data_IF_326285335308
#
_entry.id   IF_326285335308
#
_cell.length_a   1.000
_cell.length_b   1.000
_cell.length_c   1.000
_cell.angle_alpha   90.00
_cell.angle_beta   90.00
_cell.angle_gamma   90.00
#
_symmetry.space_group_name_H-M   'P 1'
#
loop_
_entity.id
_entity.type
_entity.pdbx_description
1 polymer ?
#
# COMPACT_ATOMS: atom_id res chain seq x y z
N UNK A 1 -23.53 -59.65 -16.49
CA UNK A 1 -22.61 -58.51 -17.41
C UNK A 1 -23.29 -57.48 -17.16
N UNK A 2 -23.37 -56.74 -15.72
CA UNK A 2 -23.93 -55.40 -15.62
C UNK A 2 -22.62 -54.47 -14.96
N UNK A 3 -22.43 -53.72 -15.66
CA UNK A 3 -21.34 -52.51 -15.74
C UNK A 3 -21.38 -51.87 -14.48
N UNK A 4 -20.75 -51.67 -13.28
CA UNK A 4 -20.48 -50.76 -12.34
C UNK A 4 -20.41 -49.30 -12.86
N UNK A 5 -21.15 -48.61 -12.65
CA UNK A 5 -21.02 -46.94 -12.83
C UNK A 5 -20.49 -47.03 -11.42
N UNK A 6 -19.39 -46.35 -11.69
CA UNK A 6 -18.12 -46.12 -10.31
C UNK A 6 -18.53 -44.43 -10.45
N UNK A 7 -19.56 -43.76 -9.74
CA UNK A 7 -19.28 -42.48 -9.20
C UNK A 7 -18.24 -41.94 -8.71
N UNK A 8 -17.44 -41.78 -8.97
CA UNK A 8 -16.28 -40.73 -8.73
C UNK A 8 -16.57 -39.46 -7.74
N UNK A 9 -17.83 -39.09 -6.74
CA UNK A 9 -17.36 -38.21 -6.33
C UNK A 9 -16.40 -37.98 -5.10
N UNK A 10 -15.73 -36.48 -5.88
CA UNK A 10 -15.22 -35.69 -6.02
C UNK A 10 -15.41 -35.01 -4.75
N UNK A 11 -15.03 -35.38 -3.38
CA UNK A 11 -15.07 -34.72 -1.94
C UNK A 11 -14.58 -32.98 -2.80
N UNK A 12 -15.49 -32.07 -2.82
CA UNK A 12 -14.70 -30.85 -2.71
C UNK A 12 -14.39 -30.53 -1.27
N UNK A 13 -13.51 -30.47 -1.07
CA UNK A 13 -13.11 -29.84 0.58
C UNK A 13 -13.45 -28.09 0.12
N UNK A 14 -14.37 -28.30 1.47
CA UNK A 14 -14.97 -26.19 0.86
C UNK A 14 -13.57 -25.59 1.95
N UNK A 15 -12.53 -25.49 1.36
CA UNK A 15 -11.45 -24.36 1.07
C UNK A 15 -11.97 -23.52 0.06
N UNK A 16 -11.29 -22.18 0.30
CA UNK A 16 -11.05 -21.05 -0.50
C UNK A 16 -9.48 -20.96 -1.29
N UNK A 17 -10.02 -20.26 -2.22
CA UNK A 17 -8.76 -20.74 -3.15
C UNK A 17 -7.70 -19.81 -2.56
N UNK A 18 -6.47 -19.90 -2.24
CA UNK A 18 -4.97 -19.44 -1.78
C UNK A 18 -4.58 -18.30 -2.83
N UNK A 19 -4.12 -17.37 -2.49
CA UNK A 19 -3.90 -16.58 -3.55
C UNK A 19 -2.35 -15.86 -2.53
N UNK A 20 -1.19 -16.50 -3.00
CA UNK A 20 0.04 -15.69 -2.37
C UNK A 20 0.16 -14.47 -3.26
N UNK A 21 0.72 -13.48 -2.41
CA UNK A 21 1.01 -12.09 -2.45
C UNK A 21 2.93 -12.21 -2.07
N UNK A 22 3.59 -12.35 -2.95
CA UNK A 22 4.85 -11.65 -2.82
C UNK A 22 5.06 -10.23 -2.73
N UNK A 23 6.10 -10.13 -1.85
CA UNK A 23 6.08 -8.62 -1.81
C UNK A 23 7.56 -8.44 -1.21
N UNK A 24 8.17 -7.20 -1.75
CA UNK A 24 9.74 -6.52 -1.29
C UNK A 24 9.53 -6.63 -0.40
N UNK A 25 10.73 -7.45 0.61
CA UNK A 25 11.42 -6.81 2.13
C UNK A 25 11.59 -5.79 2.25
N UNK A 26 12.53 -5.17 3.69
CA UNK A 26 13.07 -4.04 4.06
C UNK A 26 14.40 -3.99 3.57
N UNK A 27 15.32 -3.25 3.37
CA UNK A 27 16.19 -2.76 2.71
C UNK A 27 17.01 -3.07 4.03
N UNK A 28 16.01 -2.80 5.26
CA UNK A 28 17.01 -2.90 6.32
C UNK A 28 17.27 -4.10 6.53
N UNK A 29 16.45 -5.00 7.27
CA UNK A 29 16.79 -6.46 7.57
C UNK A 29 16.69 -7.86 6.79
N UNK A 30 16.16 -7.56 5.65
CA UNK A 30 15.46 -8.21 4.82
C UNK A 30 14.48 -8.66 5.37
N UNK A 31 13.73 -9.09 6.17
CA UNK A 31 12.83 -10.16 6.71
C UNK A 31 11.10 -9.09 6.46
N UNK A 32 11.41 -8.32 7.59
CA UNK A 32 9.95 -7.41 7.56
C UNK A 32 9.67 -7.06 6.15
N UNK A 33 8.60 -6.67 5.63
CA UNK A 33 7.71 -6.15 4.76
C UNK A 33 8.49 -4.45 4.81
N UNK A 34 8.76 -4.67 3.37
CA UNK A 34 9.50 -3.21 2.99
C UNK A 34 8.06 -2.15 2.27
N UNK A 35 8.79 -0.85 2.33
CA UNK A 35 7.73 0.17 1.60
C UNK A 35 7.64 0.45 0.12
N UNK A 36 7.10 -0.68 -0.45
CA UNK A 36 6.72 -0.43 -1.96
C UNK A 36 5.16 -0.29 -1.84
N UNK A 37 4.70 0.80 -2.30
CA UNK A 37 3.41 1.07 -2.69
C UNK A 37 2.39 0.24 -3.47
N UNK A 38 3.21 -0.47 -4.33
CA UNK A 38 2.23 -1.23 -5.21
C UNK A 38 2.29 -2.54 -4.45
N UNK A 39 2.70 -3.22 -3.84
CA UNK A 39 2.47 -4.08 -2.60
C UNK A 39 1.95 -4.04 -1.47
N UNK A 40 1.97 -2.80 -0.74
CA UNK A 40 1.04 -2.67 0.17
C UNK A 40 -0.57 -2.13 0.05
N UNK A 41 -0.59 -1.70 -1.87
CA UNK A 41 -1.90 -1.46 -2.28
C UNK A 41 -2.21 -3.40 -2.72
N UNK A 42 -1.89 -3.73 -3.59
CA UNK A 42 -2.24 -5.28 -3.46
C UNK A 42 -2.76 -6.06 -2.15
N UNK A 43 -1.74 -5.73 -1.07
CA UNK A 43 -1.99 -6.34 -0.08
C UNK A 43 -3.04 -5.92 0.55
N UNK A 44 -3.73 -4.91 0.68
CA UNK A 44 -4.48 -4.46 1.22
C UNK A 44 -5.81 -4.68 0.91
N UNK A 45 -5.71 -4.61 -0.77
CA UNK A 45 -6.60 -5.44 -1.96
C UNK A 45 -6.88 -6.90 -1.11
N UNK A 46 -6.48 -7.60 -1.37
CA UNK A 46 -6.38 -9.17 -1.01
C UNK A 46 -6.94 -9.28 0.35
N UNK A 47 -6.52 -8.62 1.33
CA UNK A 47 -6.57 -8.41 2.82
C UNK A 47 -8.20 -8.46 3.21
N UNK A 48 -8.72 -7.43 1.88
CA UNK A 48 -10.55 -7.14 2.34
C UNK A 48 -10.73 -7.92 1.66
N UNK A 49 -10.59 -8.44 0.38
CA UNK A 49 -10.96 -10.34 -0.25
C UNK A 49 -11.01 -11.36 0.96
N UNK A 50 -9.97 -11.26 1.65
CA UNK A 50 -9.67 -12.68 2.65
C UNK A 50 -10.33 -11.99 3.71
N UNK A 51 -10.96 -11.35 4.45
CA UNK A 51 -11.66 -10.69 5.56
C UNK A 51 -13.48 -11.30 4.96
N UNK A 52 -13.60 -10.89 3.73
CA UNK A 52 -14.73 -11.22 3.21
C UNK A 52 -14.55 -13.21 3.04
N UNK A 53 -13.88 -13.64 3.72
CA UNK A 53 -13.81 -15.38 3.47
C UNK A 53 -13.93 -16.01 2.24
N UNK A 54 -13.63 -15.16 0.49
CA UNK A 54 -13.75 -15.08 -0.43
C UNK A 54 -12.29 -15.92 -1.21
N UNK A 55 -10.84 -15.72 0.12
CA UNK A 55 -9.85 -16.32 -0.33
C UNK A 55 -8.73 -16.28 0.94
N UNK A 56 -8.23 -17.04 0.64
CA UNK A 56 -6.93 -16.99 1.97
C UNK A 56 -5.95 -16.54 0.92
N UNK A 57 -5.47 -15.49 2.46
CA UNK A 57 -4.42 -14.84 1.58
C UNK A 57 -2.66 -15.41 2.46
N UNK A 58 -2.00 -15.49 1.38
CA UNK A 58 -0.50 -15.75 1.95
C UNK A 58 0.59 -14.82 1.64
N UNK A 59 1.11 -14.09 2.56
CA UNK A 59 2.11 -12.92 2.13
C UNK A 59 3.32 -13.83 2.54
N UNK A 60 4.51 -13.40 1.35
CA UNK A 60 5.59 -13.78 1.18
C UNK A 60 6.55 -12.90 0.94
N UNK A 61 7.65 -12.42 1.91
CA UNK A 61 8.27 -11.20 1.87
C UNK A 61 9.98 -11.60 1.05
N UNK A 62 10.34 -11.00 0.16
CA UNK A 62 11.97 -11.41 -0.81
C UNK A 62 12.76 -10.39 -0.66
N UNK A 63 13.87 -11.11 0.28
CA UNK A 63 15.32 -9.60 -0.18
C UNK A 63 15.45 -9.46 -1.14
N UNK A 64 15.33 -8.58 -2.36
CA UNK A 64 16.03 -8.42 -2.98
C UNK A 64 17.46 -8.01 -3.72
N UNK A 65 18.64 -7.95 -2.55
CA UNK A 65 19.83 -7.92 -2.21
C UNK A 65 19.77 -9.28 -1.99
N UNK A 66 19.30 -10.35 -1.53
CA UNK A 66 19.35 -12.00 -1.29
C UNK A 66 18.71 -12.89 -1.86
N UNK A 67 18.30 -12.67 -2.96
CA UNK A 67 17.20 -13.60 -3.29
C UNK A 67 16.80 -14.77 -3.45
N UNK A 68 16.03 -15.94 -3.12
CA UNK A 68 16.17 -17.25 -3.06
C UNK A 68 17.24 -17.80 -4.65
N UNK A 69 17.72 -18.55 -4.85
CA UNK A 69 18.68 -18.89 -5.95
C UNK A 69 17.35 -19.18 -7.14
N UNK A 70 16.37 -19.84 -7.01
CA UNK A 70 15.55 -20.26 -7.76
C UNK A 70 14.31 -18.65 -8.16
N UNK A 71 14.34 -17.56 -7.44
CA UNK A 71 13.58 -16.56 -7.59
C UNK A 71 13.67 -15.90 -8.79
N UNK A 72 14.82 -15.65 -9.82
CA UNK A 72 15.29 -14.86 -10.66
C UNK A 72 14.52 -16.17 -11.91
N UNK A 73 14.55 -17.44 -11.91
CA UNK A 73 14.38 -18.38 -12.78
C UNK A 73 13.22 -18.80 -12.57
N UNK A 74 12.31 -18.70 -11.81
CA UNK A 74 10.90 -18.32 -11.51
C UNK A 74 9.82 -17.29 -11.69
N UNK A 75 10.59 -16.08 -12.05
CA UNK A 75 9.89 -14.84 -12.17
C UNK A 75 10.44 -14.19 -13.40
N UNK A 76 11.41 -14.76 -14.02
CA UNK A 76 11.94 -13.50 -14.74
C UNK A 76 12.63 -12.48 -14.11
N UNK A 77 13.56 -12.60 -13.22
CA UNK A 77 14.21 -11.07 -12.57
C UNK A 77 13.04 -10.16 -12.09
N UNK A 78 11.45 -10.31 -12.99
CA UNK A 78 10.49 -8.95 -12.14
C UNK A 78 10.81 -9.14 -10.58
N UNK A 79 11.02 -7.74 -10.39
CA UNK A 79 10.53 -7.39 -8.71
C UNK A 79 9.47 -7.42 -8.10
N UNK A 80 9.00 -7.63 -6.93
CA UNK A 80 7.86 -7.50 -6.61
C UNK A 80 6.81 -6.49 -6.41
N UNK A 81 5.52 -6.34 -6.40
CA UNK A 81 4.57 -7.41 -6.21
C UNK A 81 4.71 -8.31 -7.53
N UNK A 82 4.71 -9.42 -7.23
CA UNK A 82 4.05 -11.01 -7.97
C UNK A 82 3.28 -11.28 -6.93
N UNK A 83 2.04 -11.57 -7.96
CA UNK A 83 0.39 -12.58 -7.39
C UNK A 83 0.74 -14.04 -7.99
N UNK A 84 0.78 -15.16 -7.15
CA UNK A 84 0.54 -16.02 -7.97
C UNK A 84 -0.65 -16.88 -6.95
N UNK A 85 -1.61 -17.31 -7.95
CA UNK A 85 -2.74 -18.11 -7.94
C UNK A 85 -3.02 -19.27 -8.65
N UNK A 86 -3.20 -20.42 -7.96
CA UNK A 86 -3.56 -21.58 -8.24
C UNK A 86 -1.92 -21.94 -9.45
N UNK A 87 -0.73 -21.43 -8.59
CA UNK A 87 0.29 -21.97 -9.56
C UNK A 87 0.66 -20.91 -11.01
N UNK A 88 -0.29 -20.03 -11.34
CA UNK A 88 -0.15 -19.17 -11.98
C UNK A 88 0.50 -17.54 -11.26
N UNK A 89 1.56 -17.09 -11.98
CA UNK A 89 2.31 -16.03 -11.53
C UNK A 89 1.86 -15.29 -12.55
N UNK A 90 1.55 -13.89 -11.87
CA UNK A 90 1.49 -13.07 -12.46
C UNK A 90 2.25 -11.50 -12.20
N UNK A 91 3.34 -11.20 -12.87
CA UNK A 91 4.39 -10.66 -12.81
C UNK A 91 4.06 -8.86 -12.93
N UNK A 92 3.14 -8.55 -13.44
CA UNK A 92 3.28 -6.63 -13.65
C UNK A 92 1.88 -5.87 -13.14
N UNK A 93 2.32 -5.05 -12.35
CA UNK A 93 1.37 -4.60 -11.86
C UNK A 93 -0.47 -4.13 -12.14
N UNK A 94 -0.22 -3.56 -13.75
CA UNK A 94 -1.92 -3.54 -14.70
C UNK A 94 -2.11 -5.29 -14.45
N UNK A 95 -1.80 -6.33 -14.38
CA UNK A 95 -2.27 -7.58 -14.71
C UNK A 95 -2.61 -8.03 -13.42
N UNK A 96 -1.89 -7.81 -12.00
CA UNK A 96 -1.97 -8.18 -11.23
C UNK A 96 -3.31 -7.31 -10.68
N UNK A 97 -3.90 -5.76 -10.99
CA UNK A 97 -4.92 -5.29 -11.02
C UNK A 97 -6.38 -6.10 -11.23
N UNK A 98 -6.07 -5.84 -12.91
CA UNK A 98 -6.98 -6.68 -13.86
C UNK A 98 -6.88 -8.59 -13.44
N UNK A 99 -6.40 -9.02 -12.58
CA UNK A 99 -6.63 -10.29 -12.13
C UNK A 99 -7.51 -10.06 -10.91
N UNK A 100 -6.92 -9.14 -9.78
CA UNK A 100 -7.68 -9.24 -8.64
C UNK A 100 -8.99 -8.51 -8.95
N UNK A 101 -9.09 -7.96 -9.61
CA UNK A 101 -11.17 -7.24 -10.41
C UNK A 101 -11.57 -8.34 -10.87
N UNK A 102 -10.60 -9.33 -11.87
CA UNK A 102 -11.87 -9.92 -12.30
C UNK A 102 -11.69 -11.60 -12.56
N UNK A 103 -10.81 -11.98 -11.77
CA UNK A 103 -10.62 -13.86 -11.25
C UNK A 103 -10.61 -13.74 -10.05
N UNK A 104 -10.47 -13.03 -9.24
CA UNK A 104 -10.41 -13.19 -7.47
C UNK A 104 -12.16 -13.07 -7.20
N UNK A 105 -12.51 -14.02 -6.50
CA UNK A 105 -13.88 -13.43 -5.68
C UNK A 105 -14.24 -12.54 -4.97
N UNK A 106 -14.86 -11.63 -5.47
CA UNK A 106 -15.57 -10.42 -4.41
C UNK A 106 -14.85 -9.25 -5.48
N UNK A 107 -13.39 -9.40 -5.77
CA UNK A 107 -12.79 -8.09 -6.72
C UNK A 107 -13.47 -7.31 -7.21
N UNK A 108 -14.66 -7.44 -8.29
CA UNK A 108 -15.45 -6.68 -8.99
C UNK A 108 -15.71 -5.94 -8.06
N UNK A 109 -16.60 -5.49 -6.92
CA UNK A 109 -17.17 -4.65 -5.94
C UNK A 109 -16.01 -3.92 -4.83
N UNK A 110 -14.75 -4.48 -5.63
CA UNK A 110 -13.69 -3.26 -4.95
C UNK A 110 -13.27 -2.41 -5.91
N UNK A 111 -13.08 -3.07 -7.09
CA UNK A 111 -12.78 -2.21 -8.32
C UNK A 111 -14.11 -0.96 -9.05
N UNK A 112 -14.47 0.26 -7.55
CA UNK A 112 -15.36 0.82 -8.05
C UNK A 112 -14.96 2.14 -9.27
N UNK A 113 -15.61 2.07 -10.14
CA UNK A 113 -15.70 3.04 -11.42
C UNK A 113 -16.28 4.70 -10.96
N UNK A 114 -14.81 4.93 -10.55
CA UNK A 114 -15.31 6.74 -10.28
C UNK A 114 -14.36 7.53 -10.74
N UNK A 115 -14.39 8.46 -11.60
CA UNK A 115 -13.36 9.44 -12.57
C UNK A 115 -12.92 10.06 -11.83
N UNK A 116 -13.72 10.93 -10.99
CA UNK A 116 -13.42 12.02 -10.03
C UNK A 116 -12.47 12.01 -9.19
N UNK A 117 -12.39 10.71 -8.48
CA UNK A 117 -11.67 9.98 -7.27
C UNK A 117 -10.67 9.62 -8.27
N UNK A 118 -10.31 9.07 -9.43
CA UNK A 118 -9.39 8.53 -10.02
C UNK A 118 -8.51 10.01 -10.30
N UNK A 119 -8.77 10.83 -10.92
CA UNK A 119 -8.02 12.13 -11.46
C UNK A 119 -7.90 13.00 -10.12
N UNK A 120 -8.58 13.03 -8.54
CA UNK A 120 -8.58 13.64 -7.07
C UNK A 120 -7.08 12.69 -7.04
N UNK A 121 -6.77 11.88 -7.04
CA UNK A 121 -5.20 10.62 -6.20
C UNK A 121 -4.62 11.19 -7.19
N UNK A 122 -4.28 11.19 -8.45
CA UNK A 122 -3.92 11.17 -9.24
C UNK A 122 -2.35 11.94 -9.20
N UNK A 123 -1.02 11.46 -9.49
CA UNK A 123 0.32 12.10 -9.59
C UNK A 123 0.55 12.91 -7.96
N UNK A 124 -0.63 12.89 -6.86
CA UNK A 124 -0.08 12.99 -5.65
C UNK A 124 1.33 12.41 -4.92
N UNK A 125 2.04 11.28 -5.19
CA UNK A 125 2.94 10.76 -4.80
C UNK A 125 4.07 11.05 -5.99
N UNK A 126 3.54 11.95 -7.18
CA UNK A 126 4.83 12.63 -7.61
C UNK A 126 5.21 14.12 -7.74
N UNK A 127 4.33 14.57 -6.67
CA UNK A 127 4.36 15.62 -5.88
C UNK A 127 5.50 15.73 -4.93
N UNK A 128 4.89 14.75 -4.16
CA UNK A 128 5.61 14.09 -2.64
C UNK A 128 7.30 14.16 -3.14
N UNK A 129 7.34 13.25 -4.29
CA UNK A 129 9.40 12.95 -4.55
C UNK A 129 9.58 13.73 -4.81
N UNK A 130 8.88 15.10 -5.65
CA UNK A 130 9.59 16.42 -5.73
C UNK A 130 9.64 17.26 -5.08
N UNK A 131 8.72 17.14 -3.97
CA UNK A 131 9.14 17.72 -2.54
C UNK A 131 10.97 17.19 -1.92
N UNK A 132 10.57 16.21 -1.71
CA UNK A 132 11.66 15.58 -1.18
C UNK A 132 13.07 15.14 -2.02
N UNK A 133 12.65 15.08 -3.42
CA UNK A 133 14.23 15.81 -3.83
C UNK A 133 14.71 16.49 -3.93
N UNK A 134 13.65 17.83 -4.38
CA UNK A 134 14.68 19.54 -3.99
C UNK A 134 15.27 20.05 -2.99
N UNK A 135 14.64 19.05 -1.79
CA UNK A 135 15.39 19.56 -0.40
C UNK A 135 16.96 18.90 -0.95
N UNK A 136 17.07 17.30 -1.03
CA UNK A 136 18.50 17.44 -1.83
C UNK A 136 19.62 17.78 -2.28
N UNK A 137 18.80 18.29 -3.22
CA UNK A 137 19.78 19.19 -3.97
C UNK A 137 20.15 20.54 -3.52
N UNK A 138 19.29 21.07 -2.80
CA UNK A 138 19.11 22.37 -2.09
C UNK A 138 20.44 22.54 -0.91
N UNK A 139 20.51 21.18 -0.18
CA UNK A 139 21.10 21.64 1.05
C UNK A 139 20.51 21.91 1.82
N UNK A 140 18.78 22.41 1.46
CA UNK A 140 17.91 23.46 2.70
C UNK A 140 17.39 22.32 3.11
N UNK A 141 16.66 22.30 4.28
CA UNK A 141 16.15 21.50 5.20
C UNK A 141 14.90 22.82 5.70
N UNK A 142 13.86 22.78 4.58
CA UNK A 142 12.87 23.58 5.04
C UNK A 142 11.61 23.17 5.36
N UNK A 143 11.27 24.03 6.65
CA UNK A 143 9.53 23.80 7.38
C UNK A 143 8.91 24.88 6.19
N UNK A 144 9.01 25.43 5.24
CA UNK A 144 8.51 26.15 4.07
C UNK A 144 6.94 24.95 3.65
N UNK A 145 5.79 24.94 3.33
CA UNK A 145 5.40 23.96 2.78
C UNK A 145 5.86 24.21 1.52
N UNK A 146 5.58 22.95 0.71
CA UNK A 146 5.58 22.75 -1.21
C UNK A 146 4.46 22.97 -1.27
N UNK A 147 3.88 24.13 -2.18
CA UNK A 147 2.36 24.14 -2.16
C UNK A 147 1.87 23.35 -3.67
N UNK A 148 2.87 23.24 -4.57
CA UNK A 148 1.85 21.77 -4.97
C UNK A 148 1.24 20.30 -4.13
N UNK A 149 2.10 19.84 -3.72
CA UNK A 149 2.14 18.77 -2.57
C UNK A 149 0.85 19.41 -1.70
N UNK A 150 1.15 20.16 -1.28
CA UNK A 150 0.13 21.34 -0.11
C UNK A 150 -1.42 21.49 -0.68
N UNK A 151 -1.13 22.18 -1.86
CA UNK A 151 -2.80 22.17 -2.48
C UNK A 151 -3.05 20.70 -3.05
N UNK A 152 -2.58 19.93 -3.40
CA UNK A 152 -3.04 18.51 -3.40
C UNK A 152 -3.90 18.24 -2.29
N UNK A 153 -2.78 18.12 -1.07
CA UNK A 153 -3.57 17.72 0.12
C UNK A 153 -4.82 18.14 0.69
N UNK A 154 -5.08 19.71 0.27
CA UNK A 154 -6.24 20.24 0.46
C UNK A 154 -7.57 20.16 -0.65
N UNK A 155 -6.95 20.09 -1.94
CA UNK A 155 -7.91 19.22 -2.57
C UNK A 155 -8.66 17.93 -2.29
N UNK A 156 -8.04 16.93 -1.70
CA UNK A 156 -8.19 16.18 -0.98
C UNK A 156 -9.16 15.98 0.30
N UNK A 157 -8.96 16.85 1.02
CA UNK A 157 -9.49 17.10 2.32
C UNK A 157 -11.06 18.11 1.93
N UNK A 158 -10.88 18.53 0.92
CA UNK A 158 -12.09 19.62 0.32
C UNK A 158 -13.19 18.40 -0.11
N UNK A 159 -12.53 17.99 -1.08
CA UNK A 159 -13.52 16.35 -1.67
C UNK A 159 -13.75 15.45 -0.51
N UNK A 160 -13.19 14.86 0.30
CA UNK A 160 -13.96 14.40 1.43
C UNK A 160 -14.92 15.21 2.30
N UNK A 161 -14.45 16.39 2.55
CA UNK A 161 -15.45 17.05 3.31
C UNK A 161 -16.74 17.04 2.54
N UNK A 162 -16.54 17.87 1.23
CA UNK A 162 -17.81 17.89 0.53
C UNK A 162 -18.50 16.21 0.45
N UNK A 163 -17.86 15.40 0.30
CA UNK A 163 -18.65 13.69 -0.09
C UNK A 163 -18.90 13.29 1.04
N UNK A 164 -18.57 13.95 2.40
CA UNK A 164 -18.92 13.54 3.89
C UNK A 164 -19.34 11.95 4.03
N UNK A 165 -18.59 11.28 3.16
CA UNK A 165 -18.43 9.25 3.53
C UNK A 165 -17.45 9.20 3.92
N UNK A 166 -17.21 7.65 4.61
CA UNK A 166 -16.07 7.50 5.64
C UNK A 166 -15.17 7.06 4.79
N UNK A 167 -14.80 6.54 3.25
CA UNK A 167 -13.95 6.64 2.62
C UNK A 167 -14.48 7.49 1.36
N UNK A 168 -13.25 7.16 -0.01
CA UNK A 168 -13.27 8.13 -1.00
C UNK A 168 -14.48 8.15 -2.10
N UNK A 169 -14.91 6.69 -1.96
CA UNK A 169 -16.30 6.53 -3.20
C UNK A 169 -17.56 6.02 -2.55
N UNK A 170 -17.44 5.99 -1.22
CA UNK A 170 -18.42 5.39 -0.06
C UNK A 170 -18.03 5.10 1.28
N UNK A 171 -19.26 4.76 1.81
CA UNK A 171 -18.98 4.13 3.58
C UNK A 171 -17.99 2.90 3.60
N UNK A 172 -17.72 2.11 2.44
CA UNK A 172 -16.92 0.91 2.03
C UNK A 172 -15.47 1.51 1.42
N UNK A 173 -14.37 0.61 1.80
CA UNK A 173 -13.29 0.70 0.90
C UNK A 173 -13.59 -0.11 -0.49
N UNK A 174 -12.69 0.87 -1.43
CA UNK A 174 -12.36 0.42 -2.84
C UNK A 174 -11.29 0.84 -2.94
N UNK A 175 -10.98 0.52 -4.20
CA UNK A 175 -9.00 0.09 -4.83
C UNK A 175 -8.52 1.90 -4.29
N UNK A 176 -9.38 2.44 -4.98
CA UNK A 176 -8.90 4.10 -4.70
C UNK A 176 -8.10 4.19 -3.38
N UNK A 177 -8.80 3.56 -2.20
CA UNK A 177 -8.76 3.92 -0.47
C UNK A 177 -6.98 2.71 -0.70
N UNK A 178 -7.09 1.41 -1.10
CA UNK A 178 -6.01 1.03 -1.24
C UNK A 178 -4.71 1.54 -2.10
N UNK A 179 -4.88 2.42 -2.87
CA UNK A 179 -3.90 3.36 -3.38
C UNK A 179 -3.35 4.55 -2.71
N UNK A 180 -4.36 5.15 -2.10
CA UNK A 180 -4.01 6.49 -1.48
C UNK A 180 -3.54 6.56 -0.34
N UNK A 181 -3.90 5.35 0.46
CA UNK A 181 -3.35 5.25 2.14
C UNK A 181 -2.36 5.10 2.52
N UNK A 182 -1.74 4.11 1.40
CA UNK A 182 0.08 4.13 1.85
C UNK A 182 0.57 5.28 1.42
N UNK A 183 0.16 5.80 0.17
CA UNK A 183 0.73 6.92 -0.11
C UNK A 183 0.96 8.47 1.07
N UNK A 184 -0.32 8.52 1.64
CA UNK A 184 -0.09 9.09 2.48
C UNK A 184 0.25 8.93 3.56
N UNK A 185 0.79 7.72 3.61
CA UNK A 185 1.52 7.29 5.48
C UNK A 185 2.84 7.96 4.78
N UNK A 186 2.99 7.43 3.18
CA UNK A 186 4.56 8.00 2.90
C UNK A 186 4.85 9.19 3.09
N UNK A 187 4.10 10.10 2.79
CA UNK A 187 3.71 11.85 2.41
C UNK A 187 3.90 12.42 4.34
N UNK A 188 3.07 11.36 4.66
CA UNK A 188 3.49 11.90 6.66
C UNK A 188 4.81 11.61 7.22
N UNK A 189 5.22 10.06 6.64
CA UNK A 189 6.70 9.88 7.02
C UNK A 189 7.60 10.25 6.69
N UNK A 190 7.73 10.29 5.52
CA UNK A 190 8.83 11.00 4.47
C UNK A 190 8.57 12.52 4.48
N UNK A 191 7.85 13.44 4.53
CA UNK A 191 7.76 14.84 4.61
C UNK A 191 8.33 15.03 5.98
N UNK A 192 8.07 14.55 6.64
CA UNK A 192 8.41 15.12 8.43
C UNK A 192 10.47 14.48 8.37
N UNK A 193 9.95 13.32 7.73
CA UNK A 193 12.04 12.78 7.95
C UNK A 193 12.63 13.89 7.41
N UNK A 194 12.25 14.15 6.10
CA UNK A 194 12.89 15.04 5.15
C UNK A 194 13.07 16.54 5.05
N UNK A 195 12.24 16.52 5.48
CA UNK A 195 11.56 18.21 4.99
C UNK A 195 10.97 18.66 6.46
N UNK A 196 10.58 18.02 7.62
CA UNK A 196 10.57 19.06 8.89
C UNK A 196 8.40 19.35 8.19
N UNK A 197 8.51 18.71 7.73
CA UNK A 197 7.07 19.23 7.00
C UNK A 197 6.01 18.15 7.76
N UNK A 198 4.50 18.84 8.06
CA UNK A 198 4.16 17.83 8.59
C UNK A 198 2.35 18.24 7.90
N UNK A 199 1.75 17.23 8.11
CA UNK A 199 0.01 17.70 7.24
C UNK A 199 -0.55 18.34 7.90
N UNK A 200 -0.96 20.09 7.45
CA UNK A 200 -1.36 20.73 8.57
C UNK A 200 -2.85 20.19 9.54
N UNK A 201 -2.89 20.05 10.84
CA UNK A 201 -4.48 20.08 11.60
C UNK A 201 -5.69 20.25 11.32
N UNK A 202 -5.56 21.86 10.28
CA UNK A 202 -6.74 21.98 9.46
C UNK A 202 -7.48 21.41 8.55
N UNK A 203 -7.12 20.13 8.01
CA UNK A 203 -7.67 19.24 7.42
C UNK A 203 -8.21 18.43 7.85
N UNK A 204 -9.35 18.50 8.51
CA UNK A 204 -10.31 18.24 9.29
C UNK A 204 -10.64 16.69 8.57
N UNK A 205 -11.28 16.76 7.32
CA UNK A 205 -11.43 15.82 6.71
C UNK A 205 -10.61 14.63 6.27
N UNK A 206 -9.04 15.15 5.73
CA UNK A 206 -8.07 14.22 5.96
C UNK A 206 -7.67 13.57 6.61
N UNK A 207 -7.75 14.41 8.13
CA UNK A 207 -7.21 13.65 9.21
C UNK A 207 -8.48 12.42 9.76
N UNK A 208 -9.61 12.43 9.61
CA UNK A 208 -10.37 12.34 9.71
C UNK A 208 -10.53 10.79 8.84
N UNK A 209 -10.18 10.95 7.49
CA UNK A 209 -10.07 10.04 6.53
C UNK A 209 -8.54 8.81 7.00
N UNK A 210 -7.61 9.31 7.25
CA UNK A 210 -6.37 8.91 7.94
C UNK A 210 -6.62 8.21 9.09
N UNK A 211 -7.41 8.77 10.45
CA UNK A 211 -8.58 8.49 11.75
C UNK A 211 -8.83 7.02 11.04
N UNK A 212 -9.89 6.64 10.00
CA UNK A 212 -10.36 5.61 9.58
C UNK A 212 -9.57 4.72 9.14
N UNK A 213 -8.47 4.85 8.28
CA UNK A 213 -7.41 4.34 8.01
C UNK A 213 -6.62 3.65 8.71
N UNK A 214 -6.44 4.75 10.09
CA UNK A 214 -5.47 3.83 11.35
C UNK A 214 -6.35 2.84 11.67
N UNK A 215 -7.63 2.41 11.92
CA UNK A 215 -8.22 1.68 12.26
C UNK A 215 -8.74 0.71 11.27
N UNK A 216 -8.47 0.34 9.93
CA UNK A 216 -8.19 -0.49 9.22
C UNK A 216 -7.32 -1.35 9.76
N UNK A 217 -7.75 -2.95 9.42
CA UNK A 217 -6.85 -4.44 9.61
C UNK A 217 -5.79 -4.52 8.45
N UNK A 218 -6.85 -4.43 6.92
CA UNK A 218 -5.83 -4.26 6.17
C UNK A 218 -4.95 -3.09 5.90
N UNK A 219 -5.37 -2.16 6.06
CA UNK A 219 -3.76 -0.89 6.19
C UNK A 219 -3.05 -1.50 7.38
N UNK A 220 -3.22 -1.63 8.49
CA UNK A 220 -2.11 -2.46 9.65
C UNK A 220 -1.57 -3.17 9.28
N UNK A 221 -2.03 -4.56 8.75
CA UNK A 221 -1.21 -5.53 8.69
C UNK A 221 -0.18 -5.39 7.17
N UNK A 222 -0.84 -4.44 6.78
CA UNK A 222 0.38 -4.19 5.19
C UNK A 222 1.13 -3.17 5.14
N UNK A 223 1.13 -2.17 6.29
CA UNK A 223 1.39 -0.61 6.50
C UNK A 223 3.28 -1.53 6.62
N UNK A 224 4.29 -0.82 6.58
CA UNK A 224 5.57 -1.02 6.75
C UNK A 224 5.81 0.13 7.54
N UNK A 225 7.10 -0.64 8.52
CA UNK A 225 7.42 0.39 9.68
C UNK A 225 7.94 1.98 9.12
N UNK A 226 8.02 3.08 10.17
CA UNK A 226 8.51 3.93 9.65
C UNK A 226 10.04 4.35 8.91
N UNK A 227 10.21 3.60 10.19
CA UNK A 227 12.18 3.45 9.39
C UNK A 227 12.55 2.46 7.96
N UNK A 228 11.20 1.70 7.80
CA UNK A 228 11.39 1.39 6.43
C UNK A 228 11.00 2.02 5.32
N UNK A 229 9.71 2.77 5.40
CA UNK A 229 9.79 4.26 4.24
C UNK A 229 10.61 5.28 4.71
N UNK A 230 11.36 5.52 5.97
CA UNK A 230 12.34 6.46 5.34
C UNK A 230 13.39 5.71 5.00
N UNK A 231 14.07 4.41 4.88
CA UNK A 231 14.95 3.69 4.14
C UNK A 231 14.53 3.06 2.86
N UNK A 232 13.06 3.32 2.63
CA UNK A 232 12.74 3.65 1.29
C UNK A 232 13.22 4.93 0.20
N UNK A 233 12.87 5.59 0.74
CA UNK A 233 12.83 7.32 0.35
C UNK A 233 14.37 7.46 0.25
N UNK A 234 15.56 7.26 1.20
CA UNK A 234 16.06 7.15 1.25
C UNK A 234 17.16 6.80 -0.27
N UNK A 235 16.76 5.03 -0.17
CA UNK A 235 17.65 4.55 -1.26
C UNK A 235 17.00 5.07 -2.53
N UNK A 236 15.91 5.73 -2.98
CA UNK A 236 15.04 6.68 -3.95
C UNK A 236 16.45 7.63 -4.18
N UNK A 237 16.40 8.28 -3.31
CA UNK A 237 17.44 9.67 -3.16
C UNK A 237 18.56 9.45 -3.42
N UNK A 238 19.04 8.10 -3.63
CA UNK A 238 20.17 7.99 -3.21
C UNK A 238 21.56 8.10 -2.38
N UNK A 239 20.52 8.17 -1.11
CA UNK A 239 20.96 8.76 0.18
C UNK A 239 21.44 7.15 1.28
N UNK A 240 23.15 7.35 1.47
CA UNK A 240 23.03 6.13 2.18
C UNK A 240 22.44 6.20 3.59
N UNK A 241 21.66 4.90 3.65
CA UNK A 241 21.03 4.62 4.66
C UNK A 241 22.27 4.61 6.03
N UNK A 242 21.96 4.96 7.28
CA UNK A 242 22.75 5.22 8.43
C UNK A 242 22.78 3.83 9.60
N UNK A 243 23.78 3.48 9.82
CA UNK A 243 23.88 2.03 10.97
C UNK A 243 22.78 2.09 11.67
N UNK A 244 22.70 3.60 12.86
CA UNK A 244 21.57 3.83 13.52
C UNK A 244 20.43 3.10 13.04
N UNK A 245 19.80 3.71 11.90
CA UNK A 245 18.21 3.16 11.91
C UNK A 245 18.09 1.62 11.40
N UNK A 246 19.17 0.78 11.26
CA UNK A 246 19.47 -0.41 11.42
C UNK A 246 18.85 -0.96 12.48
N UNK A 247 19.47 -0.56 13.93
CA UNK A 247 19.44 -0.76 15.03
C UNK A 247 18.79 -0.38 15.31
N UNK A 248 17.57 0.65 15.03
CA UNK A 248 16.04 0.82 16.27
C UNK A 248 15.04 -0.11 15.61
N UNK A 249 14.48 0.07 16.80
CA UNK A 249 12.99 -0.67 17.25
C UNK A 249 11.91 -0.52 16.01
N UNK A 250 11.24 -1.17 15.33
CA UNK A 250 10.24 -1.22 14.28
C UNK A 250 8.98 -0.08 15.01
N UNK A 251 8.83 0.95 14.11
CA UNK A 251 7.57 2.06 14.99
C UNK A 251 6.50 2.23 13.91
N UNK A 252 5.44 2.51 14.56
CA UNK A 252 4.03 2.47 13.62
C UNK A 252 3.74 3.77 13.71
N UNK A 253 3.57 5.10 13.06
CA UNK A 253 3.12 6.32 13.70
C UNK A 253 1.70 6.19 12.75
N UNK A 254 0.54 5.95 13.62
CA UNK A 254 -1.00 6.47 13.49
C UNK A 254 -1.47 7.13 14.23
N UNK A 255 -0.58 7.76 15.03
CA UNK A 255 -0.92 8.93 16.29
C UNK A 255 -2.35 9.97 14.89
N UNK A 256 -3.26 10.83 15.38
CA UNK A 256 -3.80 11.73 15.15
C UNK A 256 -3.29 13.14 16.17
N UNK A 257 -3.31 14.34 15.05
CA UNK A 257 -2.91 15.32 16.43
C UNK A 257 -4.06 16.06 16.82
N UNK A 258 -3.65 16.42 18.11
CA UNK A 258 -4.41 16.63 19.07
C UNK A 258 -5.13 18.33 18.30
N UNK A 259 -6.55 18.25 18.20
CA UNK A 259 -7.48 19.66 17.54
C UNK A 259 -7.21 20.45 18.71
N UNK A 260 -6.43 21.56 18.52
CA UNK A 260 -6.68 22.67 20.05
C UNK A 260 -7.84 23.25 19.38
N UNK A 261 -8.76 23.23 20.16
CA UNK A 261 -9.75 23.83 20.30
C UNK A 261 -9.74 25.30 20.67
N UNK A 262 -10.01 25.86 18.87
CA UNK A 262 -9.79 27.41 18.76
C UNK A 262 -11.20 28.27 19.63
#
# INVERSE_FOLDING_TARGET
>A
MSEEMNENGVQENGDVPEIELIIRASNIDGRRKGACLFCQEYFMELYLLAELKTISLKVTTVDMQKPPPDFRTNFEATPPPILIDRGMAILENEKIERHIMKSVPGGHNLFVQDKEVATLIENIYTKFKSYVTKSVSDNKISTAPNPPLLQHLERINDFLGKRGTRFLTGDTMSCFDCELMPRLQHIRIGAKAFQKFEIPTRLNALWTYMSNMYELEAFRQSCPADQDIISHIKNQLGIKTTARIELETPVFTTSIPILSES
#
